data_IF_299755198997
#
_entry.id   IF_299755198997
#
_cell.length_a   1.000
_cell.length_b   1.000
_cell.length_c   1.000
_cell.angle_alpha   90.00
_cell.angle_beta   90.00
_cell.angle_gamma   90.00
#
_symmetry.space_group_name_H-M   'P 1'
#
loop_
_entity.id
_entity.type
_entity.pdbx_description
1 polymer ?
#
# COMPACT_ATOMS: atom_id res chain seq x y z
N UNK A 1 -5.63 -26.58 -6.21
CA UNK A 1 -5.81 -26.22 -4.66
C UNK A 1 -7.14 -25.37 -4.73
N UNK A 2 -7.93 -26.06 -3.68
CA UNK A 2 -9.19 -24.88 -3.34
C UNK A 2 -9.01 -23.28 -3.62
N UNK A 3 -9.99 -22.46 -4.20
CA UNK A 3 -9.62 -21.06 -4.79
C UNK A 3 -10.18 -20.76 -3.73
N UNK A 4 -11.31 -20.79 -2.37
CA UNK A 4 -11.76 -20.41 -1.33
C UNK A 4 -9.82 -20.52 -0.57
N UNK A 5 -9.47 -21.78 -0.52
CA UNK A 5 -7.88 -21.98 0.48
C UNK A 5 -7.21 -20.85 -0.28
N UNK A 6 -6.91 -20.36 -1.40
CA UNK A 6 -5.98 -19.48 -1.89
C UNK A 6 -6.55 -17.89 -1.90
N UNK A 7 -7.61 -17.83 -1.55
CA UNK A 7 -7.89 -16.60 -1.47
C UNK A 7 -7.66 -16.04 0.37
N UNK A 8 -7.81 -17.15 1.35
CA UNK A 8 -7.61 -17.15 2.16
C UNK A 8 -6.05 -16.45 2.78
N UNK A 9 -5.31 -17.66 1.97
CA UNK A 9 -3.80 -17.82 1.48
C UNK A 9 -3.00 -16.17 1.67
N UNK A 10 -3.69 -15.55 -0.23
CA UNK A 10 -3.15 -14.17 -0.25
C UNK A 10 -4.11 -13.36 1.05
N UNK A 11 -4.88 -13.23 1.67
CA UNK A 11 -5.09 -12.55 2.70
C UNK A 11 -4.55 -12.12 3.68
N UNK A 12 -3.96 -13.54 4.07
CA UNK A 12 -3.19 -13.59 5.19
C UNK A 12 -1.92 -13.32 5.24
N UNK A 13 -0.88 -13.59 3.79
CA UNK A 13 0.42 -13.03 3.48
C UNK A 13 0.14 -11.07 2.72
N UNK A 14 -1.33 -10.62 2.77
CA UNK A 14 -1.56 -9.12 2.65
C UNK A 14 -1.29 -8.62 3.91
N UNK A 15 -1.84 -9.31 5.14
CA UNK A 15 -1.58 -8.91 6.66
C UNK A 15 0.07 -8.93 7.23
N UNK A 16 0.12 -10.18 6.59
CA UNK A 16 1.92 -10.50 7.83
C UNK A 16 2.94 -9.31 7.05
N UNK A 17 2.57 -9.50 5.15
CA UNK A 17 3.69 -9.69 5.24
C UNK A 17 4.24 -7.62 5.06
N UNK A 18 3.19 -6.90 5.59
CA UNK A 18 4.06 -5.00 6.45
C UNK A 18 4.46 -5.40 7.50
N UNK A 19 4.21 -6.34 8.58
CA UNK A 19 4.71 -6.70 10.12
C UNK A 19 5.98 -7.27 9.61
N UNK A 20 6.46 -8.31 9.28
CA UNK A 20 7.61 -8.79 8.72
C UNK A 20 8.63 -7.48 8.13
N UNK A 21 8.17 -7.07 6.94
CA UNK A 21 9.02 -6.28 6.54
C UNK A 21 9.13 -5.15 7.52
N UNK A 22 8.50 -4.30 7.99
CA UNK A 22 9.06 -3.21 9.06
C UNK A 22 9.47 -4.35 10.26
N UNK A 23 9.55 -4.86 10.72
CA UNK A 23 10.47 -5.83 11.80
C UNK A 23 11.48 -6.51 11.45
N UNK A 24 11.89 -6.19 10.00
CA UNK A 24 12.99 -7.30 9.64
C UNK A 24 14.22 -6.07 8.86
N UNK A 25 13.51 -4.69 8.53
CA UNK A 25 14.18 -3.91 7.81
C UNK A 25 14.76 -2.72 9.40
N UNK A 26 16.06 -3.06 9.17
CA UNK A 26 16.41 -1.52 10.27
C UNK A 26 15.97 -0.41 10.38
N UNK A 27 15.42 0.40 11.67
CA UNK A 27 14.74 1.75 11.97
C UNK A 27 16.00 2.64 11.21
N UNK A 28 17.44 2.34 10.83
CA UNK A 28 18.31 3.11 9.95
C UNK A 28 19.26 2.52 8.76
N UNK A 29 19.69 3.31 7.99
CA UNK A 29 20.62 2.46 7.05
C UNK A 29 22.10 2.38 7.79
N UNK A 30 22.19 1.01 8.16
CA UNK A 30 23.75 0.94 8.88
C UNK A 30 24.51 0.29 7.89
N UNK A 31 24.10 -0.75 6.53
CA UNK A 31 24.84 -1.11 5.73
C UNK A 31 25.11 -0.27 4.71
N UNK A 32 25.82 -0.65 3.50
CA UNK A 32 26.34 -0.08 2.36
C UNK A 32 25.13 -0.29 1.50
N UNK A 33 24.39 -1.51 1.35
CA UNK A 33 23.25 -1.97 0.72
C UNK A 33 22.06 -1.15 1.27
N UNK A 34 22.02 -1.31 2.43
CA UNK A 34 20.85 -0.46 3.14
C UNK A 34 21.25 1.48 2.77
N UNK A 35 22.28 1.76 2.18
CA UNK A 35 22.79 2.99 2.54
C UNK A 35 21.79 3.66 0.99
N UNK A 36 22.48 2.87 -0.04
CA UNK A 36 22.27 2.84 -1.35
C UNK A 36 20.96 2.35 -1.86
N UNK A 37 20.22 1.66 -1.08
CA UNK A 37 18.89 1.82 -1.53
C UNK A 37 18.25 2.99 -0.66
N UNK A 38 18.36 3.43 0.69
CA UNK A 38 18.13 4.52 1.21
C UNK A 38 18.31 6.11 0.34
N UNK A 39 19.61 5.87 -0.90
CA UNK A 39 19.69 7.30 -1.52
C UNK A 39 18.79 6.73 -2.70
N UNK A 40 18.70 6.07 -2.89
CA UNK A 40 17.67 5.69 -4.27
C UNK A 40 16.03 6.06 -4.01
N UNK A 41 15.82 5.69 -2.57
CA UNK A 41 14.61 5.93 -2.59
C UNK A 41 14.41 7.47 -2.06
N UNK A 42 15.29 8.19 -1.55
CA UNK A 42 15.11 9.36 -1.56
C UNK A 42 15.34 10.23 -2.85
N UNK A 43 16.13 9.75 -3.49
CA UNK A 43 16.57 10.66 -5.15
C UNK A 43 14.98 10.21 -5.95
N UNK A 44 14.99 8.89 -5.78
CA UNK A 44 13.47 9.18 -7.15
C UNK A 44 12.11 9.01 -6.42
N UNK A 45 11.85 8.38 -5.27
CA UNK A 45 10.19 8.70 -4.65
C UNK A 45 10.01 9.91 -4.07
N UNK A 46 11.37 10.82 -3.60
CA UNK A 46 11.03 12.13 -2.48
C UNK A 46 11.39 13.31 -2.91
N UNK A 47 12.04 12.77 -4.49
CA UNK A 47 12.24 14.35 -5.21
C UNK A 47 13.40 15.41 -4.36
N UNK A 48 14.34 14.69 -4.76
CA UNK A 48 16.04 15.98 -4.30
C UNK A 48 15.94 16.48 -3.23
N UNK A 49 15.33 16.41 -1.86
CA UNK A 49 15.55 16.92 -0.66
C UNK A 49 14.29 17.68 -0.32
N UNK A 50 13.25 17.99 -1.01
CA UNK A 50 11.77 18.51 -1.16
C UNK A 50 10.83 17.74 -0.08
N UNK A 51 11.57 16.56 0.07
CA UNK A 51 10.83 15.58 0.82
C UNK A 51 11.60 14.77 1.79
N UNK A 52 12.86 14.99 2.03
CA UNK A 52 13.92 14.26 3.43
C UNK A 52 13.31 14.92 4.86
N UNK A 53 12.34 14.02 5.14
CA UNK A 53 12.39 14.16 6.67
C UNK A 53 12.90 13.37 7.55
N UNK A 54 13.83 14.34 8.87
CA UNK A 54 14.51 13.97 9.19
C UNK A 54 14.24 12.63 10.08
N UNK A 55 12.52 12.49 10.63
CA UNK A 55 11.97 11.54 11.24
C UNK A 55 11.37 10.50 10.39
N UNK A 56 11.90 10.06 8.98
CA UNK A 56 11.20 8.85 8.52
C UNK A 56 12.16 7.99 8.32
N UNK A 57 11.73 7.23 9.28
CA UNK A 57 13.08 5.83 9.30
C UNK A 57 13.21 5.06 7.64
N UNK A 58 14.20 4.10 7.92
CA UNK A 58 14.43 3.56 6.92
C UNK A 58 13.74 2.54 6.72
N UNK A 59 13.26 1.65 7.63
CA UNK A 59 11.94 0.46 7.95
C UNK A 59 11.30 1.09 7.37
N UNK A 60 10.31 2.47 7.20
CA UNK A 60 9.05 2.97 7.17
C UNK A 60 8.90 3.11 5.76
N UNK A 61 10.27 3.38 4.96
CA UNK A 61 10.18 4.04 3.90
C UNK A 61 10.19 2.63 3.11
N UNK A 62 10.68 1.61 3.51
CA UNK A 62 11.06 0.05 2.82
C UNK A 62 9.51 -0.68 2.78
N UNK A 63 8.97 -0.55 4.09
CA UNK A 63 7.64 -0.74 3.98
C UNK A 63 7.01 0.08 3.36
N UNK A 64 6.50 0.68 3.39
CA UNK A 64 5.89 1.59 2.49
C UNK A 64 6.01 1.04 0.67
N UNK A 65 7.28 1.32 0.62
CA UNK A 65 7.48 0.92 -0.77
C UNK A 65 6.91 -0.92 -1.39
N UNK A 66 7.65 -1.56 -0.33
CA UNK A 66 7.30 -2.74 -0.87
C UNK A 66 6.00 -2.98 -0.48
N UNK A 67 5.04 -2.78 0.50
CA UNK A 67 3.79 -3.19 0.76
C UNK A 67 2.68 -2.30 -0.54
N UNK A 68 3.13 -1.43 -0.89
CA UNK A 68 2.56 -1.11 -2.43
C UNK A 68 2.68 -1.71 -3.48
N UNK A 69 4.25 -2.08 -3.75
CA UNK A 69 4.12 -3.07 -4.90
C UNK A 69 3.51 -4.17 -4.89
N UNK A 70 3.91 -5.01 -3.83
CA UNK A 70 3.57 -6.42 -3.26
C UNK A 70 1.77 -6.31 -3.33
N UNK A 71 1.21 -5.55 -3.29
CA UNK A 71 -0.47 -5.18 -3.27
C UNK A 71 -0.91 -4.82 -4.85
N UNK A 72 -0.04 -4.27 -5.69
CA UNK A 72 -0.07 -3.99 -7.35
C UNK A 72 -0.09 -5.95 -7.80
N UNK A 73 1.16 -5.76 -7.63
CA UNK A 73 1.48 -7.37 -8.34
C UNK A 73 0.48 -8.47 -7.36
N UNK A 74 0.16 -8.46 -6.02
CA UNK A 74 -0.91 -9.76 -5.67
C UNK A 74 -2.35 -9.80 -6.51
N UNK A 75 -2.96 -7.96 -6.64
CA UNK A 75 -4.07 -7.61 -7.17
C UNK A 75 -3.87 -7.68 -9.15
N UNK A 76 -2.89 -7.61 -9.43
CA UNK A 76 -2.96 -8.29 -10.59
C UNK A 76 -2.88 -9.45 -10.83
N UNK A 77 -2.02 -10.50 -10.11
CA UNK A 77 -1.74 -11.69 -10.05
C UNK A 77 -3.57 -12.42 -9.59
N UNK A 78 -4.38 -11.85 -9.32
CA UNK A 78 -5.47 -12.15 -8.91
C UNK A 78 -6.32 -11.85 -9.51
N UNK A 79 -6.31 -10.88 -10.18
CA UNK A 79 -6.88 -10.58 -11.48
C UNK A 79 -6.76 -11.62 -12.97
N UNK A 80 -5.24 -11.74 -13.15
CA UNK A 80 -4.94 -13.32 -13.78
C UNK A 80 -5.37 -14.04 -13.92
N UNK A 81 -5.27 -14.93 -12.28
CA UNK A 81 -5.99 -16.11 -11.74
C UNK A 81 -7.63 -15.93 -11.66
N UNK A 82 -8.23 -15.27 -11.08
CA UNK A 82 -9.50 -14.87 -10.98
C UNK A 82 -10.67 -13.75 -11.76
N UNK A 83 -10.08 -13.14 -12.91
CA UNK A 83 -10.61 -12.02 -12.98
C UNK A 83 -12.17 -12.15 -13.88
N UNK A 84 -12.45 -13.05 -13.86
CA UNK A 84 -13.77 -13.72 -14.42
C UNK A 84 -15.11 -13.32 -13.71
N UNK A 85 -14.27 -13.48 -11.91
CA UNK A 85 -15.34 -13.56 -10.81
C UNK A 85 -15.35 -12.36 -10.02
N UNK A 86 -14.81 -11.26 -10.33
CA UNK A 86 -14.55 -10.31 -9.48
C UNK A 86 -15.63 -8.97 -9.10
N UNK A 87 -16.58 -10.02 -9.26
CA UNK A 87 -18.01 -8.56 -8.67
C UNK A 87 -18.38 -8.67 -7.61
N UNK A 88 -17.46 -8.01 -6.54
CA UNK A 88 -17.87 -7.63 -5.63
C UNK A 88 -18.89 -6.62 -5.00
N UNK A 89 -18.94 -6.07 -6.33
CA UNK A 89 -20.40 -4.81 -5.60
C UNK A 89 -21.70 -5.51 -6.30
N UNK A 90 -22.79 -5.06 -5.90
CA UNK A 90 -24.12 -5.80 -5.51
C UNK A 90 -24.37 -5.12 -7.36
N UNK A 91 -25.70 -5.81 -8.19
CA UNK A 91 -25.77 -5.52 -9.39
C UNK A 91 -26.66 -3.42 -9.37
N UNK A 92 -27.67 -3.48 -8.21
CA UNK A 92 -28.01 -1.75 -8.07
C UNK A 92 -26.74 -1.40 -8.21
N UNK A 93 -25.82 -1.24 -7.32
CA UNK A 93 -25.15 0.14 -6.87
C UNK A 93 -24.24 0.36 -7.49
N UNK A 94 -23.80 -0.98 -8.69
CA UNK A 94 -22.29 -1.07 -9.51
C UNK A 94 -21.90 0.40 -9.82
N UNK A 95 -22.24 1.04 -10.31
CA UNK A 95 -21.38 1.74 -10.84
C UNK A 95 -21.24 2.62 -9.94
N UNK A 96 -22.04 2.96 -8.75
CA UNK A 96 -21.35 3.92 -7.79
C UNK A 96 -20.44 3.34 -6.72
N UNK A 97 -20.45 2.18 -6.60
CA UNK A 97 -19.48 1.22 -5.63
C UNK A 97 -18.11 1.57 -6.73
N UNK A 98 -17.95 1.12 -7.95
CA UNK A 98 -17.20 1.04 -9.03
C UNK A 98 -16.19 2.54 -8.54
N UNK A 99 -16.62 4.04 -8.92
CA UNK A 99 -16.77 4.95 -9.11
C UNK A 99 -15.78 5.38 -7.45
N UNK A 100 -16.32 4.81 -6.15
CA UNK A 100 -15.91 4.83 -5.15
C UNK A 100 -14.44 3.91 -4.66
N UNK A 101 -14.49 2.57 -5.41
CA UNK A 101 -13.29 2.07 -5.41
C UNK A 101 -11.99 2.90 -6.30
N UNK A 102 -12.20 3.01 -7.44
CA UNK A 102 -11.62 3.86 -8.28
C UNK A 102 -10.89 5.16 -7.02
N UNK A 103 -11.94 6.19 -6.85
CA UNK A 103 -11.44 7.03 -6.32
C UNK A 103 -10.56 6.89 -4.84
N UNK A 104 -10.60 5.28 -4.36
CA UNK A 104 -9.91 5.16 -3.47
C UNK A 104 -8.55 4.38 -3.59
N UNK A 105 -8.78 3.54 -5.00
CA UNK A 105 -7.77 3.54 -5.39
C UNK A 105 -6.71 4.90 -5.52
N UNK A 106 -7.04 5.52 -6.23
CA UNK A 106 -6.02 6.84 -6.51
C UNK A 106 -5.43 7.55 -5.44
N UNK A 107 -5.96 7.78 -4.42
CA UNK A 107 -6.53 8.60 -2.95
C UNK A 107 -5.21 7.42 -2.10
N UNK A 108 -4.82 6.24 -2.18
CA UNK A 108 -4.24 4.93 -1.96
C UNK A 108 -2.99 4.96 -2.11
N UNK A 109 -2.54 5.21 -3.98
CA UNK A 109 -1.39 5.33 -4.66
C UNK A 109 -1.41 7.01 -4.35
N UNK A 110 -1.99 7.52 -3.90
CA UNK A 110 -1.49 9.13 -3.80
C UNK A 110 -0.47 9.38 -2.44
N UNK A 111 -1.46 8.84 -1.46
CA UNK A 111 -0.92 8.57 0.26
C UNK A 111 0.45 8.01 -0.11
N UNK A 112 0.79 7.01 -1.12
CA UNK A 112 1.48 5.76 -1.27
C UNK A 112 2.97 6.76 -0.97
N UNK A 113 2.58 7.75 -1.85
CA UNK A 113 3.71 8.74 -2.55
C UNK A 113 4.26 10.06 -1.21
N UNK A 114 3.09 9.79 -0.54
CA UNK A 114 3.76 11.26 0.90
C UNK A 114 4.63 10.41 1.88
N UNK A 115 5.82 11.61 2.02
CA UNK A 115 6.39 10.96 3.28
C UNK A 115 5.72 10.81 4.87
N UNK A 116 5.78 9.87 5.39
CA UNK A 116 5.24 9.53 6.66
C UNK A 116 6.28 10.14 7.62
N UNK A 117 6.09 10.82 8.66
CA UNK A 117 7.22 11.38 9.70
C UNK A 117 6.43 10.28 11.15
N UNK A 118 7.64 10.08 12.16
CA UNK A 118 7.28 10.17 12.98
C UNK A 118 7.68 10.68 14.24
N UNK A 119 7.05 11.06 15.27
CA UNK A 119 7.03 11.51 16.53
C UNK A 119 8.55 11.36 17.47
N UNK A 120 9.17 12.39 17.27
CA UNK A 120 10.21 12.15 18.80
C UNK A 120 9.21 13.30 19.79
N UNK A 121 9.07 13.08 21.17
CA UNK A 121 8.32 13.77 21.99
C UNK A 121 9.92 14.14 22.92
N UNK A 122 9.69 15.54 23.04
CA UNK A 122 10.42 16.25 23.84
C UNK A 122 10.22 17.17 24.01
N UNK A 123 9.04 17.60 25.33
CA UNK A 123 8.41 18.36 26.02
C UNK A 123 7.07 18.90 25.62
N UNK A 124 6.61 19.51 26.37
CA UNK A 124 4.90 20.02 26.46
C UNK A 124 5.09 20.89 25.79
N UNK A 125 4.31 21.37 24.42
CA UNK A 125 3.81 22.69 23.89
C UNK A 125 2.80 23.19 23.09
N UNK A 126 2.11 24.47 23.87
CA UNK A 126 1.03 24.87 23.87
C UNK A 126 0.77 25.07 22.29
N UNK A 127 -0.01 24.48 21.23
CA UNK A 127 -0.62 25.05 20.36
C UNK A 127 0.17 25.44 19.00
N UNK A 128 1.33 25.13 18.87
CA UNK A 128 2.09 25.46 17.84
C UNK A 128 3.16 24.26 17.10
N UNK A 129 2.82 23.31 17.51
CA UNK A 129 3.80 21.99 16.85
C UNK A 129 2.96 21.39 15.56
N UNK A 130 3.87 21.36 14.69
CA UNK A 130 3.16 20.70 13.43
C UNK A 130 3.10 18.76 13.85
N UNK A 131 1.88 18.71 13.65
CA UNK A 131 1.68 17.56 14.37
C UNK A 131 0.97 16.46 13.20
N UNK A 132 1.64 15.17 13.42
CA UNK A 132 1.55 14.06 13.10
C UNK A 132 1.91 12.94 13.96
N UNK A 133 1.08 11.87 14.45
CA UNK A 133 0.76 11.15 15.86
C UNK A 133 1.08 9.99 15.45
N UNK A 134 1.62 8.97 14.96
CA UNK A 134 1.55 7.95 15.00
C UNK A 134 2.62 7.26 15.78
N UNK A 135 2.38 5.93 16.72
CA UNK A 135 2.95 4.67 17.10
C UNK A 135 3.08 3.92 15.86
N UNK A 136 4.80 3.05 15.57
CA UNK A 136 4.66 1.61 15.09
C UNK A 136 3.02 1.31 14.69
N UNK A 137 2.62 0.83 15.88
CA UNK A 137 1.12 0.02 15.67
C UNK A 137 0.35 0.80 14.63
N UNK A 138 0.24 2.07 15.25
CA UNK A 138 -0.88 3.06 13.95
C UNK A 138 -0.32 3.17 12.93
N UNK A 139 1.31 3.05 12.55
CA UNK A 139 1.81 2.85 11.06
C UNK A 139 1.00 1.57 10.30
N UNK A 140 1.79 0.48 11.15
CA UNK A 140 1.28 -0.69 10.39
C UNK A 140 -0.24 -0.61 9.63
N UNK A 141 -1.06 -0.43 11.06
CA UNK A 141 -2.62 -0.40 10.45
C UNK A 141 -3.31 0.45 9.74
N UNK A 142 -2.11 1.81 9.32
CA UNK A 142 -2.46 2.68 8.47
C UNK A 142 -1.76 2.01 6.73
N UNK A 143 -0.89 1.30 6.70
CA UNK A 143 -0.12 0.60 5.70
C UNK A 143 -1.07 -0.72 5.71
N UNK A 144 -2.09 -1.36 6.69
CA UNK A 144 -2.12 -2.42 6.17
C UNK A 144 -4.05 -1.98 5.24
N UNK A 145 -4.39 -0.99 5.57
CA UNK A 145 -5.64 0.18 5.18
C UNK A 145 -5.20 -0.12 3.46
N UNK A 146 -3.75 1.00 3.92
CA UNK A 146 -3.66 1.48 2.20
C UNK A 146 -3.61 0.17 1.34
N UNK A 147 -2.83 -0.97 1.92
CA UNK A 147 -2.61 -1.96 1.25
C UNK A 147 -3.31 -2.34 0.32
N UNK A 148 -4.58 -3.42 1.50
CA UNK A 148 -5.74 -3.81 1.23
C UNK A 148 -6.15 -2.76 0.51
N UNK A 149 -6.45 -1.60 0.57
CA UNK A 149 -7.40 -1.02 -0.92
C UNK A 149 -6.86 -0.55 -2.12
N UNK A 150 -5.89 -1.01 -2.07
CA UNK A 150 -4.39 -0.62 -3.90
C UNK A 150 -5.34 -2.18 -3.84
N UNK A 151 -4.86 -3.27 -2.99
CA UNK A 151 -4.75 -4.74 -3.87
C UNK A 151 -6.87 -4.96 -4.25
N UNK A 152 -7.41 -4.33 -3.57
CA UNK A 152 -8.71 -4.67 -3.76
C UNK A 152 -9.23 -3.57 -5.04
N UNK A 153 -8.49 -2.69 -5.48
CA UNK A 153 -8.83 -1.20 -6.49
C UNK A 153 -8.13 -2.68 -7.63
N UNK A 154 -6.89 -2.47 -8.13
CA UNK A 154 -6.28 -3.49 -8.72
C UNK A 154 -7.10 -4.34 -9.07
N UNK A 155 -7.67 -5.62 -8.15
CA UNK A 155 -8.30 -6.76 -8.55
C UNK A 155 -9.88 -6.37 -9.51
N UNK A 156 -10.63 -5.07 -8.67
CA UNK A 156 -12.20 -5.15 -8.95
C UNK A 156 -11.63 -4.22 -10.40
N UNK A 157 -10.75 -3.13 -11.09
CA UNK A 157 -10.51 -3.15 -12.02
C UNK A 157 -10.31 -3.57 -12.89
N UNK A 158 -8.99 -4.68 -12.90
CA UNK A 158 -8.26 -5.72 -13.50
C UNK A 158 -9.74 -6.91 -14.07
N UNK A 159 -10.59 -7.03 -13.11
CA UNK A 159 -11.64 -8.16 -13.80
C UNK A 159 -12.60 -7.21 -14.23
N UNK A 160 -12.68 -5.99 -14.04
CA UNK A 160 -13.59 -5.28 -15.11
C UNK A 160 -12.96 -5.29 -16.74
N UNK A 161 -12.07 -4.91 -16.55
CA UNK A 161 -11.31 -5.21 -18.29
C UNK A 161 -10.95 -6.52 -18.48
N UNK A 162 -10.80 -7.57 -18.32
CA UNK A 162 -10.92 -8.90 -17.90
C UNK A 162 -12.53 -9.46 -19.24
N UNK A 163 -13.39 -9.25 -18.53
CA UNK A 163 -14.72 -8.84 -18.65
C UNK A 163 -15.23 -8.30 -20.07
N UNK A 164 -14.51 -6.93 -20.21
CA UNK A 164 -14.66 -6.36 -21.13
C UNK A 164 -14.19 -7.14 -22.63
N UNK A 165 -12.67 -7.64 -22.15
CA UNK A 165 -12.30 -8.65 -22.90
C UNK A 165 -12.90 -9.62 -23.90
N UNK A 166 -13.27 -10.33 -22.52
CA UNK A 166 -13.83 -11.77 -22.90
C UNK A 166 -15.31 -11.58 -23.67
N UNK A 167 -15.95 -10.47 -23.65
CA UNK A 167 -17.54 -10.15 -23.99
C UNK A 167 -16.74 -9.96 -25.99
N UNK A 168 -15.96 -8.88 -26.21
CA UNK A 168 -15.68 -8.87 -27.69
C UNK A 168 -14.98 -9.75 -28.39
N UNK A 169 -14.90 -11.34 -27.72
CA UNK A 169 -14.38 -12.40 -28.60
C UNK A 169 -15.74 -13.16 -28.74
N UNK A 170 -16.78 -12.90 -29.12
CA UNK A 170 -17.97 -13.54 -29.28
C UNK A 170 -18.65 -12.59 -30.27
#
# INVERSE_FOLDING_TARGET
MDKDKLDRIFFYILILFPIVIFVLTPADAVGRVSVLVNNVLDAYLFGNGYYKPDRYPFAAKVTNIFTVIFALFMGLLCTILYGKEADIVPKENRKKGYAFIFLMLVLFLWVSILPQEFSSSSGRNFGLSRSFHNNPFTFLFLIFIKQIMIYVGVRVFGGVICKLFSKSKI
#
